data_IF_252641239781
#
_entry.id   IF_252641239781
#
_cell.length_a   1.000
_cell.length_b   1.000
_cell.length_c   1.000
_cell.angle_alpha   90.00
_cell.angle_beta   90.00
_cell.angle_gamma   90.00
#
_symmetry.space_group_name_H-M   'P 1'
#
loop_
_entity.id
_entity.type
_entity.pdbx_description
1 polymer ?
#
# COMPACT_ATOMS: atom_id res chain seq x y z
N UNK A 1 -5.68 10.59 -7.18
CA UNK A 1 -6.36 10.68 -6.18
C UNK A 1 -7.00 9.40 -5.89
N UNK A 2 -7.26 8.59 -4.68
CA UNK A 2 -8.12 8.04 -4.52
C UNK A 2 -7.96 6.11 -5.47
N UNK A 3 -7.00 6.47 -6.13
CA UNK A 3 -6.67 4.82 -6.62
C UNK A 3 -6.46 3.96 -5.44
N UNK A 4 -6.32 2.88 -5.57
CA UNK A 4 -6.29 1.75 -4.51
C UNK A 4 -4.47 1.30 -5.06
N UNK A 5 -3.65 1.00 -4.14
CA UNK A 5 -2.63 0.97 -4.00
C UNK A 5 -1.97 0.02 -3.73
N UNK A 6 -2.74 -0.47 -2.77
CA UNK A 6 -2.07 -1.80 -1.92
C UNK A 6 -3.37 -2.64 -1.28
N UNK A 7 -4.16 -3.74 -1.19
CA UNK A 7 -5.12 -4.51 -0.42
C UNK A 7 -4.06 -5.23 1.12
N UNK A 8 -4.42 -5.02 2.29
CA UNK A 8 -4.08 -5.18 3.28
C UNK A 8 -5.00 -6.69 3.26
N UNK A 9 -4.47 -7.37 4.23
CA UNK A 9 -5.15 -7.90 4.61
C UNK A 9 -5.01 -8.40 5.76
N UNK A 10 -5.69 -8.16 7.13
CA UNK A 10 -5.89 -8.56 8.65
C UNK A 10 -7.17 -8.93 8.89
N UNK A 11 -7.15 -9.62 9.94
CA UNK A 11 -7.83 -10.33 10.80
C UNK A 11 -9.02 -10.66 9.62
N UNK A 12 -8.46 -11.49 8.65
CA UNK A 12 -9.84 -11.90 7.66
C UNK A 12 -10.58 -10.53 7.15
N UNK A 13 -10.11 -9.12 6.99
CA UNK A 13 -10.43 -8.26 6.50
C UNK A 13 -9.78 -7.46 5.46
N UNK A 14 -9.65 -7.38 4.22
CA UNK A 14 -9.15 -7.21 3.43
C UNK A 14 -9.38 -4.89 3.80
N UNK A 15 -8.24 -4.57 3.55
CA UNK A 15 -8.36 -2.77 3.87
C UNK A 15 -7.27 -2.22 2.65
N UNK A 16 -8.41 -1.45 1.79
CA UNK A 16 -7.77 -1.07 0.67
C UNK A 16 -6.67 0.58 1.12
N UNK A 17 -5.36 0.15 0.57
CA UNK A 17 -4.30 1.80 0.86
C UNK A 17 -4.66 2.53 -0.29
N UNK A 18 -5.53 3.26 -0.21
CA UNK A 18 -5.94 4.81 -1.39
C UNK A 18 -4.48 5.37 -1.59
N UNK A 19 -4.34 5.93 -2.61
CA UNK A 19 -3.38 6.89 -2.70
C UNK A 19 -4.13 8.08 -2.27
N UNK A 20 -3.42 9.37 -1.60
CA UNK A 20 -3.80 10.33 -0.98
C UNK A 20 -3.50 11.56 -2.19
N UNK A 21 -2.93 11.19 -3.19
CA UNK A 21 -3.10 12.41 -4.28
C UNK A 21 -3.40 11.58 -5.19
N UNK A 22 -2.73 12.95 -6.71
CA UNK A 22 -2.20 12.14 -8.13
C UNK A 22 -0.65 12.43 -7.99
N UNK A 23 -0.35 11.01 -7.86
CA UNK A 23 1.16 11.20 -8.26
C UNK A 23 1.44 9.52 -8.74
N UNK A 24 2.77 9.50 -9.14
CA UNK A 24 3.48 8.30 -10.20
C UNK A 24 4.25 7.17 -9.09
N UNK A 25 3.66 6.36 -9.02
CA UNK A 25 4.52 5.21 -8.51
C UNK A 25 5.99 5.44 -8.27
N UNK A 26 7.03 5.89 -7.45
CA UNK A 26 8.43 5.38 -7.45
C UNK A 26 8.87 4.39 -7.30
N UNK A 27 7.92 3.69 -5.85
CA UNK A 27 8.82 2.37 -5.95
C UNK A 27 7.63 1.36 -5.25
N UNK A 28 7.83 0.30 -5.12
CA UNK A 28 7.17 -0.76 -4.43
C UNK A 28 8.11 -1.77 -3.74
N UNK A 29 7.85 -1.69 -1.81
CA UNK A 29 8.88 -2.07 -1.00
C UNK A 29 8.64 -3.14 -0.72
N UNK A 30 7.62 -3.62 -1.26
CA UNK A 30 6.42 -4.93 -0.40
C UNK A 30 6.28 -5.92 -1.24
N UNK A 31 6.02 -7.88 -1.46
CA UNK A 31 5.72 -8.39 -2.29
C UNK A 31 4.04 -9.26 -1.66
N UNK A 32 3.73 -9.47 -2.85
CA UNK A 32 2.16 -10.29 -2.25
C UNK A 32 2.31 -11.35 -1.37
N UNK A 33 1.99 -11.40 -0.19
CA UNK A 33 1.90 -12.58 1.23
C UNK A 33 3.38 -11.68 2.17
N UNK A 34 3.59 -10.70 1.78
CA UNK A 34 4.54 -10.49 2.61
C UNK A 34 3.55 -9.60 4.14
N UNK A 35 4.65 -10.35 5.40
CA UNK A 35 3.97 -9.54 6.66
C UNK A 35 4.33 -8.53 6.77
N UNK A 36 3.68 -7.33 7.15
CA UNK A 36 3.77 -5.84 7.16
C UNK A 36 3.08 -5.26 8.54
N UNK A 37 4.15 -4.28 9.37
CA UNK A 37 4.05 -3.75 10.22
C UNK A 37 3.68 -2.29 10.13
N UNK A 38 2.90 -1.92 11.44
CA UNK A 38 2.89 -0.24 11.67
C UNK A 38 4.54 0.78 11.10
N UNK A 39 4.36 1.24 10.47
CA UNK A 39 5.62 2.13 10.11
C UNK A 39 6.50 1.30 9.03
N UNK A 40 6.36 0.17 8.24
CA UNK A 40 7.24 -0.20 6.88
C UNK A 40 6.57 0.63 6.01
N UNK A 41 7.95 0.76 5.30
CA UNK A 41 7.62 1.32 3.82
C UNK A 41 6.65 0.38 2.80
N UNK A 42 5.56 0.86 2.16
CA UNK A 42 4.93 -0.06 1.11
C UNK A 42 5.42 0.43 0.18
N UNK A 43 4.90 1.37 -0.39
CA UNK A 43 5.00 2.05 -2.27
C UNK A 43 5.86 3.71 -1.87
N UNK A 44 6.40 3.86 -2.51
CA UNK A 44 7.17 5.38 -2.55
C UNK A 44 6.34 6.25 -3.99
N UNK A 45 6.03 7.41 -3.02
CA UNK A 45 5.21 8.26 -4.53
C UNK A 45 5.91 9.47 -4.78
N UNK A 46 6.02 9.53 -6.33
CA UNK A 46 6.82 10.96 -6.78
C UNK A 46 5.56 12.51 -6.89
#
# INVERSE_FOLDING_TARGET
KGQTLLILEAMKMENEIMSPTDSVVAGIHVNKGDMVNVGDPLVSLQ
#
